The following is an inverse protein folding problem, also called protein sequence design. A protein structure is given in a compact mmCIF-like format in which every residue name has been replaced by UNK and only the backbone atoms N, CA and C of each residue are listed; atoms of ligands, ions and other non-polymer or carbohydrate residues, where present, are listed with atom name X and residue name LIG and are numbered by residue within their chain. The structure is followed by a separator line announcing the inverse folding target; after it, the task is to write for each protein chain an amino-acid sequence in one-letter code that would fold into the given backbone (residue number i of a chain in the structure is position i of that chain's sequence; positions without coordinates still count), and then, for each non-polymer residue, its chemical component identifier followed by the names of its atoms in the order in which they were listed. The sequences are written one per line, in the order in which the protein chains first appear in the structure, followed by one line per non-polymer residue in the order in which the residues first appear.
data_IF_528265100477
#
_entry.id   IF_528265100477
#
_cell.length_a   1.000
_cell.length_b   1.000
_cell.length_c   1.000
_cell.angle_alpha   90.00
_cell.angle_beta   90.00
_cell.angle_gamma   90.00
#
_symmetry.space_group_name_H-M   'P 1'
#
loop_
_entity.id
_entity.type
_entity.pdbx_description
1 polymer ?
#
# COMPACT_ATOMS: atom_id res chain seq x y z
N UNK A 1 -8.37 -16.97 9.66
CA UNK A 1 -9.07 -15.53 9.19
C UNK A 1 -7.46 -14.67 10.35
N UNK A 2 -7.09 -14.07 9.02
CA UNK A 2 -5.78 -12.74 9.16
C UNK A 2 -6.31 -11.51 8.81
N UNK A 3 -6.68 -11.26 9.85
CA UNK A 3 -6.96 -9.51 9.82
C UNK A 3 -6.27 -8.50 9.30
N UNK A 4 -6.46 -8.04 8.10
CA UNK A 4 -5.99 -6.45 7.55
C UNK A 4 -6.52 -5.37 7.78
N UNK A 5 -6.02 -4.00 8.45
CA UNK A 5 -7.05 -3.33 8.79
C UNK A 5 -6.01 -2.03 7.64
N UNK A 6 -6.38 -1.93 6.31
CA UNK A 6 -6.36 -0.75 5.82
C UNK A 6 -7.06 0.51 5.95
N UNK A 7 -6.47 1.74 5.73
CA UNK A 7 -7.29 3.06 5.79
C UNK A 7 -6.14 4.24 4.58
N UNK A 8 -6.78 4.50 3.52
CA UNK A 8 -6.58 4.57 2.53
C UNK A 8 -6.65 6.56 2.10
N UNK A 9 -5.64 7.49 2.48
CA UNK A 9 -6.22 8.92 1.95
C UNK A 9 -5.95 8.95 0.60
N UNK A 10 -7.21 9.34 -0.41
CA UNK A 10 -7.29 9.58 -1.60
C UNK A 10 -7.26 11.10 -2.00
N UNK A 11 -7.93 11.79 -2.88
CA UNK A 11 -8.50 13.10 -3.34
C UNK A 11 -9.78 12.71 -3.03
N UNK A 12 -10.48 11.69 -2.77
CA UNK A 12 -12.33 11.67 -2.50
C UNK A 12 -12.05 11.78 -0.94
N UNK A 13 -10.94 10.90 -0.21
CA UNK A 13 -11.06 10.80 1.21
C UNK A 13 -10.59 12.09 1.96
N UNK A 14 -9.77 12.65 1.18
CA UNK A 14 -8.70 13.98 1.68
C UNK A 14 -8.57 14.75 0.83
N UNK A 15 -9.25 15.72 0.38
CA UNK A 15 -9.14 17.00 -0.57
C UNK A 15 -8.06 17.84 -0.68
N UNK A 16 -7.08 17.78 0.47
CA UNK A 16 -5.83 18.46 0.25
C UNK A 16 -4.68 17.86 -0.08
N UNK A 17 -5.09 16.45 -0.57
CA UNK A 17 -3.95 15.96 -1.46
C UNK A 17 -4.20 16.69 -2.72
N UNK A 18 -5.31 17.12 -2.93
CA UNK A 18 -5.62 17.39 -4.15
C UNK A 18 -4.41 18.37 -5.64
N UNK A 19 -4.56 17.82 -6.34
CA UNK A 19 -2.86 18.48 -7.41
C UNK A 19 -1.98 18.28 -6.96
N UNK A 20 -1.18 17.70 -5.74
CA UNK A 20 0.03 17.37 -5.09
C UNK A 20 0.79 15.77 -5.73
N UNK A 21 -0.69 15.08 -6.24
CA UNK A 21 0.05 14.01 -7.06
C UNK A 21 0.54 12.58 -6.25
N UNK A 22 0.21 12.56 -4.87
CA UNK A 22 0.21 11.57 -4.26
C UNK A 22 -1.37 11.23 -3.15
N UNK A 23 -0.89 10.29 -2.78
CA UNK A 23 -1.45 9.48 -2.35
C UNK A 23 -1.28 8.83 -0.81
N UNK A 24 -1.53 8.71 0.27
CA UNK A 24 -0.97 7.52 1.47
C UNK A 24 -1.63 6.66 2.05
N UNK A 25 -1.31 5.57 2.77
CA UNK A 25 -2.27 4.36 3.08
C UNK A 25 -1.73 4.23 3.92
N UNK A 26 -2.21 3.68 5.26
CA UNK A 26 -1.46 3.14 6.08
C UNK A 26 -2.37 1.36 6.56
N UNK A 27 -1.32 0.54 6.70
CA UNK A 27 -1.83 -0.91 6.26
C UNK A 27 -1.58 -1.37 8.01
N UNK A 28 -2.40 -2.17 8.35
CA UNK A 28 -1.54 -2.72 9.80
C UNK A 28 -2.05 -4.26 9.51
N UNK A 29 -0.66 -5.48 10.02
CA UNK A 29 -0.89 -6.80 9.44
C UNK A 29 -0.75 -7.05 10.43
N UNK A 30 -1.45 -8.05 10.99
CA UNK A 30 -1.46 -9.34 12.00
C UNK A 30 -0.54 -10.49 11.34
N UNK A 31 -0.04 -10.89 12.73
CA UNK A 31 0.89 -11.87 12.12
C UNK A 31 0.67 -13.17 11.34
N UNK A 32 1.47 -12.90 9.69
CA UNK A 32 1.04 -13.71 8.92
C UNK A 32 -0.25 -12.93 7.78
N UNK A 33 -0.81 -12.19 8.56
CA UNK A 33 -1.15 -11.34 7.23
C UNK A 33 -0.45 -10.47 6.42
N UNK A 34 -1.27 -10.96 5.37
CA UNK A 34 -1.01 -10.65 3.59
C UNK A 34 -1.49 -9.50 2.80
N UNK A 35 -1.22 -9.04 2.19
CA UNK A 35 -2.12 -8.26 0.90
C UNK A 35 -1.58 -9.33 -0.32
N UNK A 36 -2.58 -9.46 -0.49
CA UNK A 36 -2.69 -10.14 -2.11
C UNK A 36 -1.70 -9.44 -3.47
N UNK A 37 -1.33 -10.24 -4.14
CA UNK A 37 -0.74 -9.79 -5.51
C UNK A 37 -1.40 -8.41 -5.86
N UNK A 38 -1.16 -7.89 -6.43
CA UNK A 38 -1.95 -6.37 -6.88
C UNK A 38 -0.60 -5.56 -7.87
N UNK A 39 -1.45 -4.57 -8.71
CA UNK A 39 -0.64 -3.66 -9.19
C UNK A 39 -1.25 -2.58 -9.06
N UNK A 40 -0.30 -1.42 -9.24
CA UNK A 40 -0.95 0.07 -9.02
C UNK A 40 -0.71 0.64 -10.35
N UNK A 41 -1.48 0.85 -11.26
CA UNK A 41 -1.29 0.94 -12.63
C UNK A 41 -0.87 2.60 -12.91
N UNK A 42 -0.84 3.32 -12.51
CA UNK A 42 -1.23 4.95 -12.26
C UNK A 42 0.05 5.57 -11.21
N UNK A 43 0.73 4.83 -10.68
CA UNK A 43 1.63 5.22 -9.26
C UNK A 43 2.82 4.44 -9.00
N UNK A 44 3.62 4.49 -8.25
CA UNK A 44 4.83 4.17 -7.92
C UNK A 44 4.48 4.00 -6.29
N UNK A 45 4.69 2.87 -5.86
CA UNK A 45 4.94 2.47 -4.25
C UNK A 45 5.96 2.99 -3.36
N UNK A 46 5.93 3.59 -2.51
CA UNK A 46 7.09 3.57 -1.21
C UNK A 46 6.43 3.01 0.20
N UNK A 47 7.38 1.72 0.66
CA UNK A 47 6.74 1.34 1.85
C UNK A 47 7.67 1.87 3.37
N UNK A 48 7.21 2.23 3.93
CA UNK A 48 7.93 2.98 5.53
C UNK A 48 7.04 1.51 6.56
N UNK A 49 8.17 0.86 6.70
CA UNK A 49 7.52 0.40 7.96
C UNK A 49 7.75 1.22 9.36
N UNK A 50 6.77 1.31 9.89
CA UNK A 50 6.83 1.95 11.39
C UNK A 50 6.73 1.19 12.37
N UNK A 51 6.59 -0.38 12.53
CA UNK A 51 6.78 -1.28 13.58
C UNK A 51 7.17 -2.28 12.88
N UNK A 52 7.64 -3.66 13.46
CA UNK A 52 7.52 -5.00 13.49
C UNK A 52 8.74 -5.12 11.63
N UNK A 53 8.56 -5.86 11.29
CA UNK A 53 9.07 -6.30 10.01
C UNK A 53 7.95 -7.28 9.04
N UNK A 54 8.29 -6.50 7.95
CA UNK A 54 7.39 -7.03 6.55
C UNK A 54 8.42 -7.38 5.39
N UNK A 55 7.84 -8.64 4.42
CA UNK A 55 8.23 -9.43 3.37
C UNK A 55 7.83 -8.80 2.64
N UNK A 56 8.43 -7.70 1.46
CA UNK A 56 7.76 -7.58 0.69
C UNK A 56 8.56 -7.55 -0.63
N UNK A 57 8.28 -8.24 -1.76
CA UNK A 57 8.26 -8.06 -2.90
C UNK A 57 7.77 -7.33 -3.97
N UNK A 58 8.52 -6.42 -5.43
CA UNK A 58 7.88 -6.45 -6.00
C UNK A 58 7.95 -7.50 -7.99
N UNK A 59 7.22 -7.46 -8.42
CA UNK A 59 7.38 -8.30 -9.91
C UNK A 59 7.75 -7.06 -10.87
N UNK A 60 7.71 -7.44 -12.18
CA UNK A 60 7.69 -6.88 -13.22
C UNK A 60 6.88 -7.69 -14.23
N UNK A 61 5.89 -7.19 -14.17
CA UNK A 61 5.01 -7.70 -15.56
C UNK A 61 5.55 -7.78 -16.80
N UNK A 62 6.55 -7.51 -16.98
CA UNK A 62 7.29 -6.65 -18.13
C UNK A 62 8.49 -7.99 -18.77
N UNK A 63 9.01 -8.54 -17.34
CA UNK A 63 10.08 -9.73 -17.31
C UNK A 63 9.19 -11.12 -17.24
N UNK A 64 9.61 -12.31 -18.63
CA UNK A 64 9.70 -13.67 -18.50
C UNK A 64 10.23 -13.85 -17.26
#
# INVERSE_FOLDING_TARGET
MTWVLMKQSNMLSNSGLNTLGVISIRIDYAPNGQSPPHIHPRASEILLVLEGTLYAWFCDIRQP
#
